data_IF_263653829636
#
_entry.id   IF_263653829636
#
_cell.length_a   1.000
_cell.length_b   1.000
_cell.length_c   1.000
_cell.angle_alpha   90.00
_cell.angle_beta   90.00
_cell.angle_gamma   90.00
#
_symmetry.space_group_name_H-M   'P 1'
#
loop_
_entity.id
_entity.type
_entity.pdbx_description
1 polymer ?
#
# COMPACT_ATOMS: atom_id res chain seq x y z
N UNK A 1 2.70 3.94 -17.49
CA UNK A 1 2.46 4.36 -15.91
C UNK A 1 3.95 4.66 -15.91
N UNK A 2 4.81 4.45 -16.11
CA UNK A 2 6.35 4.68 -15.73
C UNK A 2 6.73 6.14 -16.29
N UNK A 3 6.46 6.64 -17.55
CA UNK A 3 6.76 8.03 -17.98
C UNK A 3 5.71 8.84 -17.23
N UNK A 4 4.66 8.81 -16.93
CA UNK A 4 3.37 9.35 -16.50
C UNK A 4 3.48 9.66 -14.83
N UNK A 5 4.48 9.14 -14.19
CA UNK A 5 4.60 8.79 -12.59
C UNK A 5 6.21 8.47 -12.34
N UNK A 6 6.84 8.96 -13.10
CA UNK A 6 8.63 8.66 -12.58
C UNK A 6 9.05 8.27 -11.23
N UNK A 7 8.53 9.27 -10.04
CA UNK A 7 8.60 9.28 -8.80
C UNK A 7 8.08 8.15 -8.07
N UNK A 8 6.43 8.33 -8.23
CA UNK A 8 6.02 6.98 -7.55
C UNK A 8 6.36 5.50 -8.14
N UNK A 9 6.96 6.07 -9.54
CA UNK A 9 7.58 4.37 -10.20
C UNK A 9 8.78 4.01 -9.23
N UNK A 10 9.57 4.87 -9.32
CA UNK A 10 10.73 4.55 -8.25
C UNK A 10 10.99 4.30 -7.20
N UNK A 11 9.33 4.81 -6.15
CA UNK A 11 9.58 4.08 -4.89
C UNK A 11 8.47 2.78 -4.95
N UNK A 12 7.78 2.55 -5.91
CA UNK A 12 7.21 1.80 -6.29
C UNK A 12 8.15 0.33 -6.47
N UNK A 13 9.16 0.70 -6.99
CA UNK A 13 10.25 -0.03 -7.61
C UNK A 13 10.79 -0.68 -6.46
N UNK A 14 10.91 0.35 -5.61
CA UNK A 14 11.82 0.09 -4.03
C UNK A 14 10.71 -0.65 -2.86
N UNK A 15 9.31 -0.85 -3.19
CA UNK A 15 8.61 -1.53 -2.62
C UNK A 15 8.18 -3.00 -2.99
N UNK A 16 8.76 -3.24 -4.19
CA UNK A 16 9.19 -4.64 -5.12
C UNK A 16 10.64 -5.35 -3.73
N UNK A 17 11.33 -4.61 -4.04
CA UNK A 17 12.77 -5.07 -3.73
C UNK A 17 12.48 -5.12 -1.63
N UNK A 18 12.25 -4.54 -1.18
CA UNK A 18 11.63 -4.72 0.39
C UNK A 18 10.64 -5.94 0.65
N UNK A 19 9.54 -6.27 -1.00
CA UNK A 19 8.79 -6.92 -0.26
C UNK A 19 9.56 -8.72 -0.33
N UNK A 20 10.41 -8.81 -1.94
CA UNK A 20 11.08 -9.32 -1.77
C UNK A 20 12.52 -10.16 -0.06
N UNK A 21 12.67 -8.93 0.24
CA UNK A 21 13.98 -9.02 1.96
C UNK A 21 12.65 -9.23 2.53
N UNK A 22 11.75 -8.63 2.67
CA UNK A 22 10.91 -9.47 3.87
C UNK A 22 10.09 -10.83 3.57
N UNK A 23 10.35 -11.59 2.56
CA UNK A 23 9.95 -12.48 2.05
C UNK A 23 10.46 -14.20 2.48
N UNK A 24 11.89 -13.08 2.68
CA UNK A 24 13.27 -14.00 2.86
C UNK A 24 13.10 -13.99 4.39
N UNK A 25 13.03 -12.80 5.16
CA UNK A 25 13.05 -12.67 6.69
C UNK A 25 11.85 -13.34 6.94
N UNK A 26 10.67 -13.80 6.37
CA UNK A 26 9.57 -13.82 6.92
C UNK A 26 9.43 -15.71 6.85
N UNK A 27 10.29 -16.01 6.06
CA UNK A 27 10.91 -17.37 5.67
C UNK A 27 11.54 -18.36 5.70
N UNK A 28 12.93 -17.37 6.22
CA UNK A 28 14.29 -18.08 6.81
C UNK A 28 14.51 -19.36 7.53
N UNK A 29 13.32 -19.56 7.99
CA UNK A 29 13.41 -20.78 8.99
C UNK A 29 12.37 -22.38 8.50
N UNK A 30 11.89 -21.85 7.39
CA UNK A 30 11.09 -22.35 6.43
C UNK A 30 11.95 -23.63 5.17
N UNK A 31 10.94 -24.98 4.84
CA UNK A 31 11.71 -25.19 3.94
C UNK A 31 11.99 -25.11 2.61
N UNK A 32 10.62 -23.58 1.85
CA UNK A 32 11.07 -22.98 1.21
C UNK A 32 11.53 -21.25 1.99
N UNK A 33 12.66 -20.40 1.72
CA UNK A 33 12.87 -19.64 2.33
C UNK A 33 12.99 -18.04 1.41
N UNK A 34 12.00 -18.15 0.33
CA UNK A 34 12.12 -17.31 -0.80
C UNK A 34 13.37 -16.62 -1.07
N UNK A 35 14.45 -17.53 -1.64
CA UNK A 35 16.16 -16.97 -1.71
C UNK A 35 15.51 -16.83 -3.36
N UNK A 36 14.99 -17.85 -3.85
CA UNK A 36 15.14 -18.15 -5.49
C UNK A 36 13.47 -17.57 -5.60
N UNK A 37 12.97 -16.47 -5.59
CA UNK A 37 11.44 -16.02 -6.08
C UNK A 37 11.48 -15.95 -6.89
N UNK A 38 11.47 -16.48 -8.14
CA UNK A 38 11.44 -16.65 -9.93
C UNK A 38 11.39 -17.92 -10.01
N UNK A 39 11.90 -18.85 -9.01
CA UNK A 39 11.47 -20.65 -9.03
C UNK A 39 11.22 -21.21 -7.92
N UNK A 40 10.43 -22.08 -7.88
CA UNK A 40 10.07 -23.05 -6.77
C UNK A 40 10.36 -24.27 -7.23
N UNK A 41 11.26 -25.41 -6.68
CA UNK A 41 11.50 -26.71 -7.72
C UNK A 41 11.52 -26.77 -8.79
N UNK A 42 12.50 -26.05 -9.41
CA UNK A 42 12.62 -25.64 -11.07
C UNK A 42 11.99 -25.35 -11.99
N UNK A 43 10.66 -24.79 -11.12
CA UNK A 43 9.49 -24.21 -12.38
C UNK A 43 9.22 -22.50 -11.83
N UNK A 44 8.86 -21.54 -12.75
CA UNK A 44 8.94 -20.45 -12.35
C UNK A 44 7.46 -20.27 -11.23
N UNK A 45 8.20 -19.94 -10.06
CA UNK A 45 6.70 -19.04 -9.12
C UNK A 45 5.41 -18.53 -9.70
N UNK A 46 5.74 -17.69 -10.80
CA UNK A 46 4.62 -17.25 -12.00
C UNK A 46 4.32 -17.87 -12.38
N UNK A 47 4.72 -19.21 -12.66
CA UNK A 47 4.45 -20.15 -14.14
C UNK A 47 3.04 -19.97 -14.27
N UNK A 48 2.18 -19.34 -15.11
CA UNK A 48 0.81 -19.48 -15.95
C UNK A 48 0.42 -21.37 -15.54
N UNK A 49 0.78 -22.25 -15.64
CA UNK A 49 0.60 -23.33 -15.96
C UNK A 49 0.87 -24.02 -14.28
N UNK A 50 0.93 -23.24 -13.21
CA UNK A 50 1.53 -24.05 -12.18
C UNK A 50 0.75 -22.95 -10.69
N UNK A 51 -0.06 -23.10 -10.12
CA UNK A 51 -0.84 -22.59 -9.03
C UNK A 51 0.12 -23.14 -7.72
N UNK A 52 1.20 -22.41 -7.29
CA UNK A 52 1.97 -22.64 -6.30
C UNK A 52 1.18 -21.75 -5.05
N UNK A 53 1.11 -22.36 -3.28
CA UNK A 53 1.04 -21.98 -2.28
C UNK A 53 1.85 -20.70 -2.01
N UNK A 54 3.06 -21.09 -2.43
CA UNK A 54 4.11 -19.63 -1.90
C UNK A 54 4.23 -18.67 -3.02
N UNK A 55 3.61 -18.89 -4.12
CA UNK A 55 3.44 -17.61 -4.99
C UNK A 55 2.53 -16.68 -4.33
N UNK A 56 1.57 -17.51 -3.71
CA UNK A 56 0.27 -16.55 -3.12
C UNK A 56 1.19 -15.24 -2.06
N UNK A 57 1.82 -15.89 -1.50
CA UNK A 57 2.29 -15.04 -0.19
C UNK A 57 3.22 -14.13 -0.87
N UNK A 58 4.00 -13.96 -2.07
CA UNK A 58 4.95 -13.47 -2.50
C UNK A 58 3.52 -11.97 -3.15
N UNK A 59 3.07 -12.41 -3.82
CA UNK A 59 1.66 -11.32 -4.74
C UNK A 59 1.41 -10.70 -3.75
N UNK A 60 0.87 -11.21 -2.06
CA UNK A 60 0.65 -10.59 -1.35
C UNK A 60 0.99 -9.38 -0.88
N UNK A 61 2.35 -9.84 -0.38
CA UNK A 61 3.96 -8.91 0.05
C UNK A 61 4.35 -7.97 -0.93
N UNK A 62 4.13 -8.19 -2.53
CA UNK A 62 3.95 -7.16 -3.19
C UNK A 62 3.04 -6.13 -3.21
N UNK A 63 1.71 -6.48 -3.27
CA UNK A 63 1.10 -5.42 -3.13
C UNK A 63 0.93 -4.74 -1.83
N UNK A 64 1.08 -5.42 -0.73
CA UNK A 64 1.22 -4.51 0.51
C UNK A 64 2.48 -3.84 0.66
N UNK A 65 2.88 -4.16 0.17
CA UNK A 65 4.75 -3.41 0.39
C UNK A 65 4.62 -2.36 -0.98
N UNK A 66 4.61 -2.35 -1.84
CA UNK A 66 4.02 -1.22 -2.83
C UNK A 66 3.26 -0.23 -2.30
N UNK A 67 1.94 -0.34 -1.83
CA UNK A 67 1.15 0.33 -1.34
C UNK A 67 1.49 1.01 -0.13
N UNK A 68 2.43 -0.01 0.27
CA UNK A 68 2.63 0.75 2.18
C UNK A 68 3.92 1.90 1.47
N UNK A 69 4.65 1.72 0.67
CA UNK A 69 6.28 2.68 0.02
C UNK A 69 5.00 3.55 -0.47
N UNK A 70 4.52 3.87 -1.29
CA UNK A 70 3.86 4.79 -2.20
C UNK A 70 2.82 5.79 -0.94
N UNK A 71 2.25 4.84 -0.14
CA UNK A 71 1.12 5.98 1.38
C UNK A 71 2.42 6.70 1.62
N UNK A 72 3.41 5.78 2.46
CA UNK A 72 4.14 6.87 3.03
C UNK A 72 4.96 7.65 2.61
N UNK A 73 5.82 7.36 1.18
CA UNK A 73 6.37 8.22 0.35
C UNK A 73 5.45 9.63 0.03
N UNK A 74 4.01 9.53 -0.04
CA UNK A 74 3.30 10.38 -0.05
C UNK A 74 2.99 11.34 1.13
N UNK A 75 2.86 10.23 2.68
CA UNK A 75 2.54 11.39 3.64
C UNK A 75 4.01 11.79 4.30
N UNK A 76 4.99 11.33 3.39
CA UNK A 76 6.63 12.40 3.88
C UNK A 76 6.74 13.63 3.39
N UNK A 77 5.74 13.78 1.65
CA UNK A 77 6.27 14.90 1.24
C UNK A 77 7.17 14.39 0.43
N UNK A 78 7.96 13.53 0.08
CA UNK A 78 8.52 12.43 -0.72
C UNK A 78 8.38 13.24 -2.14
N UNK A 79 7.00 12.80 -2.71
CA UNK A 79 6.32 12.76 -4.61
C UNK A 79 5.45 13.99 -4.65
N UNK A 80 6.57 15.33 -4.15
CA UNK A 80 5.99 16.49 -4.62
C UNK A 80 5.36 17.04 -5.69
N UNK A 81 5.53 16.47 -6.72
CA UNK A 81 3.70 16.22 -7.70
C UNK A 81 3.01 15.95 -7.92
N UNK A 82 2.99 14.31 -7.16
CA UNK A 82 2.04 13.34 -7.33
C UNK A 82 1.09 12.96 -6.48
N UNK A 83 1.17 13.37 -5.14
CA UNK A 83 0.73 14.08 -3.83
C UNK A 83 0.85 14.99 -3.06
N UNK A 84 0.07 15.21 -2.11
CA UNK A 84 0.10 16.08 -0.84
C UNK A 84 -0.93 16.17 -0.19
N UNK A 85 -0.79 16.67 1.18
CA UNK A 85 -1.49 17.23 2.41
C UNK A 85 -1.92 18.88 1.96
N UNK A 86 -2.04 19.18 1.10
CA UNK A 86 -2.79 20.61 1.16
C UNK A 86 -3.47 20.46 2.64
N UNK A 87 -2.68 21.70 2.93
CA UNK A 87 -3.26 22.55 3.86
C UNK A 87 -4.65 23.42 3.15
N UNK A 88 -5.94 23.58 3.74
CA UNK A 88 -7.36 23.29 3.48
C UNK A 88 -7.73 24.91 2.67
N UNK A 89 -6.76 25.02 2.16
CA UNK A 89 -6.77 26.55 0.91
C UNK A 89 -6.65 26.64 -0.06
N UNK A 90 -5.93 25.08 -1.02
CA UNK A 90 -5.89 25.30 -2.58
C UNK A 90 -6.42 24.48 -3.08
N UNK A 91 -7.80 23.87 -2.63
CA UNK A 91 -9.20 22.93 -3.16
C UNK A 91 -10.05 23.90 -3.67
N UNK A 92 -10.07 25.40 -4.86
CA UNK A 92 -10.76 25.72 -4.78
C UNK A 92 -11.28 25.63 -6.35
N UNK A 93 -10.93 23.95 -6.87
CA UNK A 93 -11.63 23.58 -7.97
C UNK A 93 -12.32 22.42 -8.01
N UNK A 94 -13.61 21.46 -7.43
CA UNK A 94 -14.02 21.08 -8.30
C UNK A 94 -15.47 20.86 -7.33
N UNK A 95 -16.61 20.82 -7.92
CA UNK A 95 -17.92 20.77 -7.76
C UNK A 95 -18.83 21.54 -6.57
N UNK A 96 -19.28 21.95 -7.37
CA UNK A 96 -20.42 22.96 -6.83
C UNK A 96 -22.03 21.41 -7.30
N UNK A 97 -21.98 20.84 -5.75
CA UNK A 97 -22.99 20.63 -5.69
C UNK A 97 -23.36 19.86 -4.02
N UNK A 98 -24.32 20.92 -3.18
CA UNK A 98 -24.73 20.75 -2.08
C UNK A 98 -24.47 21.12 -0.26
N UNK A 99 -24.81 21.58 -0.18
CA UNK A 99 -25.54 21.81 1.28
C UNK A 99 -24.20 22.90 2.46
N UNK A 100 -24.66 23.71 3.13
CA UNK A 100 -24.68 24.44 3.72
C UNK A 100 -24.78 23.68 5.52
N UNK A 101 -23.64 23.71 6.56
CA UNK A 101 -23.77 24.15 7.88
C UNK A 101 -22.22 23.95 8.79
N UNK A 102 -22.33 25.25 8.96
CA UNK A 102 -21.47 25.61 10.17
C UNK A 102 -19.80 24.93 10.00
N UNK A 103 -18.72 27.10 9.58
CA UNK A 103 -17.74 26.97 9.82
C UNK A 103 -16.91 27.05 11.48
N UNK A 104 -17.03 25.50 11.69
CA UNK A 104 -16.46 24.95 13.00
C UNK A 104 -14.48 24.86 12.27
N UNK A 105 -14.18 25.58 13.55
CA UNK A 105 -12.77 25.25 13.55
C UNK A 105 -12.32 23.91 13.68
N UNK A 106 -13.48 23.11 14.33
CA UNK A 106 -12.93 21.84 14.36
C UNK A 106 -13.70 20.89 12.90
N UNK A 107 -14.62 21.45 12.24
CA UNK A 107 -14.86 20.89 11.18
C UNK A 107 -13.84 21.36 9.85
N UNK A 108 -12.80 22.18 9.91
CA UNK A 108 -12.12 22.36 8.76
C UNK A 108 -10.46 21.65 9.33
N UNK A 109 -10.39 20.88 10.47
CA UNK A 109 -9.48 20.30 11.10
C UNK A 109 -9.83 18.66 10.38
N UNK A 110 -11.39 18.58 10.86
CA UNK A 110 -11.17 17.38 10.33
C UNK A 110 -11.47 17.37 8.55
N UNK A 111 -11.85 18.21 8.12
CA UNK A 111 -11.29 18.33 6.59
C UNK A 111 -9.87 18.32 6.71
N UNK A 112 -9.07 18.73 6.80
CA UNK A 112 -7.12 18.52 6.96
C UNK A 112 -7.43 17.72 7.26
N UNK A 113 -7.43 16.89 7.98
CA UNK A 113 -7.43 15.47 8.58
C UNK A 113 -7.62 14.63 7.42
N UNK A 114 -8.61 14.95 6.57
CA UNK A 114 -9.13 14.21 5.32
C UNK A 114 -8.11 14.58 3.85
N UNK A 115 -7.79 15.64 4.19
CA UNK A 115 -6.62 15.65 3.07
C UNK A 115 -5.01 14.88 3.10
N UNK A 116 -4.73 14.51 4.25
CA UNK A 116 -4.05 13.65 4.58
C UNK A 116 -4.29 12.10 4.67
N UNK A 117 -6.03 11.94 5.27
CA UNK A 117 -6.62 10.23 4.39
C UNK A 117 -6.40 10.24 2.91
N UNK A 118 -6.09 11.03 1.88
CA UNK A 118 -5.08 11.08 0.91
C UNK A 118 -3.99 10.07 0.50
N UNK A 119 -3.34 9.73 1.21
CA UNK A 119 -2.14 9.17 1.50
C UNK A 119 -2.12 7.48 1.23
N UNK A 120 -3.01 6.93 2.01
CA UNK A 120 -3.14 5.37 1.80
C UNK A 120 -4.15 5.13 0.32
N UNK A 121 -4.73 6.48 0.12
CA UNK A 121 -6.26 5.99 -0.75
C UNK A 121 -5.12 6.13 -1.90
N UNK A 122 -4.08 6.73 -2.23
CA UNK A 122 -3.23 7.75 -2.88
C UNK A 122 -1.97 6.30 -3.56
N UNK A 123 -1.82 5.66 -2.29
CA UNK A 123 -1.16 4.72 -2.24
C UNK A 123 -1.50 3.24 -3.30
N UNK A 124 -2.60 3.73 -2.46
CA UNK A 124 -4.04 1.85 -2.74
C UNK A 124 -4.12 2.06 -4.79
N UNK A 125 -4.61 3.30 -5.00
CA UNK A 125 -4.71 3.91 -6.24
C UNK A 125 -3.63 3.52 -7.64
N UNK A 126 -2.35 4.00 -7.26
CA UNK A 126 -0.90 4.33 -7.75
C UNK A 126 -0.48 2.99 -7.58
N UNK A 127 -0.63 1.89 -6.34
CA UNK A 127 -0.25 0.47 -6.53
C UNK A 127 -0.99 -0.29 -7.42
N UNK A 128 -2.25 0.14 -7.52
CA UNK A 128 -3.34 -0.44 -8.86
C UNK A 128 -2.83 -0.58 -10.23
N UNK A 129 -2.58 0.87 -10.37
CA UNK A 129 -2.02 1.33 -11.83
C UNK A 129 -0.43 0.84 -12.09
N UNK A 130 0.76 0.68 -11.20
CA UNK A 130 1.72 0.02 -11.25
C UNK A 130 1.69 -1.60 -11.21
N UNK A 131 0.98 -2.33 -10.72
CA UNK A 131 0.94 -3.52 -10.54
C UNK A 131 -0.31 -4.27 -11.80
N UNK A 132 -1.07 -3.15 -11.68
CA UNK A 132 -2.16 -3.93 -12.89
C UNK A 132 -1.96 -4.37 -14.14
N UNK A 133 -1.38 -5.78 -14.51
CA UNK A 133 -1.10 -6.11 -15.80
C UNK A 133 -2.09 -6.18 -16.32
N UNK A 134 -2.23 -5.73 -17.81
CA UNK A 134 -2.84 -6.35 -18.78
C UNK A 134 -2.10 -7.08 -19.43
N UNK A 135 -3.36 -8.36 -19.17
CA UNK A 135 -3.37 -9.62 -19.66
C UNK A 135 -3.15 -9.26 -21.09
N UNK A 136 -2.30 -9.68 -21.90
CA UNK A 136 -1.77 -10.40 -23.19
C UNK A 136 -2.74 -11.61 -23.74
N UNK A 137 -3.04 -12.22 -22.41
CA UNK A 137 -3.29 -13.57 -23.11
C UNK A 137 -5.01 -13.76 -22.35
N UNK A 138 -5.49 -13.22 -21.90
CA UNK A 138 -6.58 -12.88 -20.87
C UNK A 138 -6.80 -13.44 -19.71
N UNK A 139 -8.08 -13.72 -18.93
CA UNK A 139 -8.38 -13.20 -18.08
C UNK A 139 -8.66 -14.60 -16.89
N UNK A 140 -7.62 -15.13 -16.79
CA UNK A 140 -7.76 -16.62 -16.38
C UNK A 140 -7.33 -17.09 -15.07
N UNK A 141 -7.47 -18.55 -14.45
CA UNK A 141 -8.11 -18.58 -13.04
C UNK A 141 -6.74 -17.68 -12.50
N UNK A 142 -5.47 -18.32 -12.73
CA UNK A 142 -4.18 -17.97 -11.82
C UNK A 142 -4.37 -16.14 -12.06
N UNK A 143 -4.85 -15.25 -12.73
CA UNK A 143 -4.75 -13.87 -13.13
C UNK A 143 -5.92 -13.55 -11.79
N UNK A 144 -6.91 -14.40 -11.59
CA UNK A 144 -8.10 -14.00 -10.71
C UNK A 144 -6.91 -14.31 -9.43
N UNK A 145 -6.59 -15.01 -9.24
CA UNK A 145 -6.13 -15.91 -7.94
C UNK A 145 -4.58 -15.09 -7.62
N UNK A 146 -3.59 -14.04 -8.58
CA UNK A 146 -2.76 -13.49 -8.54
C UNK A 146 -3.33 -12.21 -7.74
N UNK A 147 -4.75 -11.39 -8.36
CA UNK A 147 -5.35 -10.24 -8.28
C UNK A 147 -5.66 -10.00 -7.11
N UNK A 148 -6.30 -11.44 -6.86
CA UNK A 148 -7.00 -11.76 -5.06
C UNK A 148 -5.55 -11.47 -4.03
N UNK A 149 -4.80 -11.95 -3.87
CA UNK A 149 -3.60 -12.07 -3.02
C UNK A 149 -2.96 -10.59 -3.06
N UNK A 150 -2.48 -10.14 -4.14
CA UNK A 150 -2.19 -8.09 -4.36
C UNK A 150 -3.01 -7.88 -3.14
N UNK A 151 -4.58 -8.32 -4.00
CA UNK A 151 -6.11 -7.12 -2.98
C UNK A 151 -5.88 -7.64 -1.46
N UNK A 152 -5.49 -8.77 -1.04
CA UNK A 152 -5.11 -9.04 0.18
C UNK A 152 -4.31 -8.17 0.78
N UNK A 153 -3.19 -8.40 0.49
CA UNK A 153 -2.15 -7.40 1.15
C UNK A 153 -2.35 -6.09 1.07
N UNK A 154 -2.89 -5.41 -0.38
CA UNK A 154 -3.13 -3.77 -0.40
C UNK A 154 -4.54 -3.79 1.01
N UNK A 155 -5.26 -5.10 1.15
CA UNK A 155 -6.46 -4.27 1.98
C UNK A 155 -6.17 -4.58 3.45
N UNK A 156 -5.18 -5.63 3.74
CA UNK A 156 -4.66 -5.42 4.94
C UNK A 156 -3.43 -4.17 5.43
N UNK A 157 -3.00 -3.47 4.56
CA UNK A 157 -2.28 -1.80 5.19
C UNK A 157 -3.57 -1.13 5.29
N UNK A 158 -4.73 -1.20 4.68
CA UNK A 158 -5.61 0.15 4.99
C UNK A 158 -6.49 -0.43 6.35
N UNK A 159 -6.56 -1.51 6.41
CA UNK A 159 -6.54 -2.50 7.89
C UNK A 159 -6.21 -2.13 9.14
N UNK A 160 -4.86 -2.05 9.05
CA UNK A 160 -3.66 -1.88 9.89
C UNK A 160 -2.86 -0.67 9.92
N UNK A 161 -4.29 0.33 9.34
CA UNK A 161 -3.63 1.75 9.05
C UNK A 161 -3.23 2.30 10.41
N UNK A 162 -2.75 2.97 11.12
CA UNK A 162 -2.31 3.34 12.51
C UNK A 162 -2.19 5.35 12.56
N UNK A 163 -2.54 5.56 13.38
CA UNK A 163 -3.12 7.53 13.92
C UNK A 163 -1.66 7.68 13.87
N UNK A 164 -0.50 8.30 13.46
CA UNK A 164 0.39 9.22 13.77
C UNK A 164 -0.15 11.14 14.15
N UNK A 165 0.88 11.38 15.18
CA UNK A 165 -0.15 12.57 16.15
C UNK A 165 1.53 13.68 15.79
N UNK A 166 1.69 14.94 15.12
CA UNK A 166 2.23 15.81 15.32
C UNK A 166 1.76 16.69 16.30
N UNK A 167 2.28 16.98 17.47
CA UNK A 167 2.37 17.84 18.71
C UNK A 167 2.84 19.44 18.52
N UNK A 168 2.31 20.52 18.63
CA UNK A 168 2.22 21.68 18.34
C UNK A 168 1.98 22.94 19.34
N UNK A 169 2.22 22.41 20.66
CA UNK A 169 2.37 23.31 22.29
C UNK A 169 3.49 23.70 22.17
N UNK A 170 3.61 24.35 22.92
CA UNK A 170 4.74 25.21 23.59
C UNK A 170 5.57 24.41 24.17
N UNK A 171 7.12 24.58 24.29
CA UNK A 171 7.94 23.58 24.47
C UNK A 171 7.74 22.59 24.34
N UNK A 172 7.00 21.94 23.28
CA UNK A 172 6.99 20.32 22.98
C UNK A 172 5.41 19.63 23.22
N UNK A 173 4.72 20.72 24.06
CA UNK A 173 3.46 20.70 24.42
C UNK A 173 2.55 19.27 23.72
N UNK A 174 1.88 18.49 23.85
CA UNK A 174 0.45 18.25 23.07
C UNK A 174 -0.44 18.17 23.01
N UNK A 175 -0.87 19.46 23.56
CA UNK A 175 -2.25 20.09 23.99
C UNK A 175 -2.71 20.74 22.91
N UNK A 176 -2.25 20.65 21.48
CA UNK A 176 -2.61 21.00 20.15
C UNK A 176 -1.95 19.93 19.57
N UNK A 177 -2.51 18.91 19.04
CA UNK A 177 -1.71 18.45 18.05
C UNK A 177 -2.33 18.21 16.83
N UNK A 178 -1.86 17.49 15.61
CA UNK A 178 -2.35 17.23 14.30
C UNK A 178 -1.99 15.77 14.34
N UNK A 179 -3.04 14.68 13.90
CA UNK A 179 -3.10 13.32 13.59
C UNK A 179 -3.60 12.90 12.22
N UNK A 180 -3.01 12.22 11.48
CA UNK A 180 -3.72 11.19 10.64
C UNK A 180 -3.29 10.08 9.81
N UNK A 181 -4.04 9.17 9.24
CA UNK A 181 -3.78 7.73 9.04
C UNK A 181 -2.79 7.52 8.74
N UNK A 182 -1.45 6.99 8.73
CA UNK A 182 -0.42 6.68 7.86
C UNK A 182 -0.31 4.94 7.90
N UNK A 183 0.37 4.48 6.74
CA UNK A 183 0.78 3.18 6.26
C UNK A 183 1.54 2.38 7.73
N UNK A 184 0.95 1.45 8.19
CA UNK A 184 1.50 0.94 9.14
C UNK A 184 3.16 -0.31 8.86
N UNK A 185 3.90 -0.42 9.88
CA UNK A 185 4.98 -0.81 9.55
C UNK A 185 4.84 -2.15 8.53
N UNK A 186 5.57 -2.16 7.55
CA UNK A 186 5.68 -3.28 6.63
C UNK A 186 5.65 -4.48 7.44
N UNK A 187 6.65 -4.86 8.21
CA UNK A 187 6.85 -6.25 9.21
C UNK A 187 5.54 -6.72 9.43
N UNK A 188 4.85 -5.59 10.51
CA UNK A 188 3.70 -6.49 10.89
C UNK A 188 2.69 -6.75 9.73
N UNK A 189 2.33 -6.03 8.72
CA UNK A 189 1.69 -6.66 7.67
C UNK A 189 2.41 -7.78 7.08
N UNK A 190 3.48 -8.13 6.99
CA UNK A 190 4.07 -9.24 6.52
C UNK A 190 3.57 -10.35 7.23
N UNK A 191 4.03 -10.02 8.82
CA UNK A 191 3.39 -11.19 9.86
C UNK A 191 1.73 -11.90 10.26
N UNK A 192 1.27 -10.85 9.33
CA UNK A 192 -0.31 -11.10 9.40
C UNK A 192 -0.51 -11.80 7.84
N UNK A 193 0.30 -11.28 6.61
CA UNK A 193 -0.02 -12.42 5.46
C UNK A 193 0.55 -14.10 5.75
N UNK A 194 1.43 -13.96 6.44
CA UNK A 194 2.42 -15.10 7.07
C UNK A 194 1.21 -15.92 7.46
N UNK A 195 1.09 -15.49 8.23
CA UNK A 195 -0.31 -16.55 8.96
C UNK A 195 -1.54 -16.39 8.27
N UNK A 196 -1.98 -16.02 7.37
CA UNK A 196 -2.84 -15.65 6.01
C UNK A 196 -2.45 -17.04 5.14
N UNK A 197 -1.35 -16.89 4.83
CA UNK A 197 -0.88 -18.02 4.04
C UNK A 197 -0.35 -19.47 4.42
N UNK A 198 -0.44 -19.62 5.76
CA UNK A 198 -0.94 -20.68 5.76
C UNK A 198 -1.82 -21.18 6.11
N UNK A 199 -2.91 -20.51 6.32
CA UNK A 199 -4.74 -21.10 6.43
C UNK A 199 -4.85 -20.63 4.28
N UNK A 200 -4.26 -20.63 3.72
CA UNK A 200 -4.62 -20.39 2.09
C UNK A 200 -5.15 -21.54 1.67
N UNK A 201 -5.99 -21.67 1.28
CA UNK A 201 -7.04 -23.06 0.19
C UNK A 201 -6.91 -22.79 -1.01
N UNK A 202 -6.90 -23.82 -1.39
CA UNK A 202 -6.68 -24.48 -2.64
C UNK A 202 -8.40 -24.36 -3.18
N UNK A 203 -8.17 -23.41 -4.31
CA UNK A 203 -9.46 -23.52 -5.67
C UNK A 203 -9.44 -24.12 -6.63
#
# INVERSE_FOLDING_TARGET
>A
FCLRHHDVTEVAILGLRIALSECRYQFKNELWDCTNVMYHRGKQISDPNKGFKESSVIFALLGASVSTQISRACSAADLQYSCGCTSAQSSHRADHSKTHTQTDFWGKLRRYSQACQSSLTYGDVMRKKFMERRSLRGQDILWHVQQHNENLGRKLVKKMAIVRCKCHGVSGSCQLKTCWKVAPDFRRVADVIKTKFKMAVRV
#
